data_IF_283761864442
#
_entry.id   IF_283761864442
#
_cell.length_a   1.000
_cell.length_b   1.000
_cell.length_c   1.000
_cell.angle_alpha   90.00
_cell.angle_beta   90.00
_cell.angle_gamma   90.00
#
_symmetry.space_group_name_H-M   'P 1'
#
loop_
_entity.id
_entity.type
_entity.pdbx_description
1 polymer ?
#
# COMPACT_ATOMS: atom_id res chain seq x y z
N UNK A 1 -34.50 -3.79 15.20
CA UNK A 1 -35.27 -3.64 14.97
C UNK A 1 -35.50 -3.94 13.40
N UNK A 2 -34.60 -3.39 12.33
CA UNK A 2 -34.50 -3.91 11.03
C UNK A 2 -34.51 -5.30 10.58
N UNK A 3 -33.62 -6.29 11.57
CA UNK A 3 -33.32 -7.73 11.41
C UNK A 3 -34.85 -8.05 11.53
N UNK A 4 -35.49 -8.16 12.37
CA UNK A 4 -36.54 -8.49 12.77
C UNK A 4 -37.78 -8.05 12.01
N UNK A 5 -37.90 -7.25 11.21
CA UNK A 5 -38.80 -6.81 10.61
C UNK A 5 -38.48 -7.10 9.24
N UNK A 6 -37.19 -6.70 8.72
CA UNK A 6 -37.31 -7.80 7.44
C UNK A 6 -37.14 -9.48 7.26
N UNK A 7 -36.59 -10.07 8.37
CA UNK A 7 -36.15 -11.14 8.50
C UNK A 7 -34.86 -11.60 7.36
N UNK A 8 -34.11 -12.26 8.60
CA UNK A 8 -32.81 -12.95 8.34
C UNK A 8 -32.27 -12.99 7.12
N UNK A 9 -32.74 -14.21 6.22
CA UNK A 9 -32.52 -15.11 5.14
C UNK A 9 -33.71 -15.57 4.06
N UNK A 10 -34.70 -15.89 4.70
CA UNK A 10 -35.62 -16.52 3.95
C UNK A 10 -37.10 -15.58 3.22
N UNK A 11 -37.10 -14.43 3.32
CA UNK A 11 -38.24 -13.83 2.39
C UNK A 11 -37.88 -13.11 1.47
N UNK A 12 -38.28 -12.76 0.62
CA UNK A 12 -38.29 -12.11 -0.72
C UNK A 12 -37.62 -10.71 -0.24
N UNK A 13 -37.63 -10.18 0.55
CA UNK A 13 -37.34 -8.80 0.96
C UNK A 13 -36.01 -9.17 2.29
N UNK A 14 -35.45 -10.26 2.40
CA UNK A 14 -34.80 -10.28 3.53
C UNK A 14 -33.23 -9.50 3.53
N UNK A 15 -32.85 -9.38 4.86
CA UNK A 15 -32.30 -7.76 5.44
C UNK A 15 -30.57 -8.25 4.48
N UNK A 16 -30.30 -9.14 4.36
CA UNK A 16 -28.79 -9.62 3.78
C UNK A 16 -29.11 -9.44 1.86
N UNK A 17 -30.02 -8.75 1.52
CA UNK A 17 -30.10 -8.88 0.15
C UNK A 17 -29.67 -7.36 -0.56
N UNK A 18 -29.77 -6.24 0.42
CA UNK A 18 -29.81 -5.53 -0.04
C UNK A 18 -28.08 -4.75 0.29
N UNK A 19 -27.20 -4.84 -0.40
CA UNK A 19 -25.84 -4.33 0.00
C UNK A 19 -25.72 -3.68 0.98
N UNK A 20 -26.56 -2.32 1.10
CA UNK A 20 -26.09 -1.01 2.25
C UNK A 20 -26.40 -1.69 3.55
N UNK A 21 -27.54 -2.54 3.40
CA UNK A 21 -27.88 -2.97 5.10
C UNK A 21 -26.56 -4.22 5.38
N UNK A 22 -26.49 -5.09 4.91
CA UNK A 22 -25.33 -5.70 4.96
C UNK A 22 -23.92 -4.61 4.92
N UNK A 23 -23.47 -3.74 4.43
CA UNK A 23 -22.71 -3.39 5.00
C UNK A 23 -22.57 -2.25 6.41
N UNK A 24 -23.69 -2.16 6.87
CA UNK A 24 -24.24 -1.82 8.27
C UNK A 24 -24.12 -2.92 9.14
N UNK A 25 -24.20 -3.90 9.03
CA UNK A 25 -24.20 -5.00 9.35
C UNK A 25 -22.85 -5.61 9.95
N UNK A 26 -22.37 -5.35 9.06
CA UNK A 26 -20.93 -5.89 8.93
C UNK A 26 -19.99 -4.88 9.95
N UNK A 27 -20.27 -3.23 9.86
CA UNK A 27 -19.77 -2.61 10.79
C UNK A 27 -20.43 -3.09 11.90
N UNK A 28 -21.23 -3.15 12.56
CA UNK A 28 -22.05 -3.48 13.69
C UNK A 28 -21.18 -4.73 14.10
N UNK A 29 -20.95 -5.52 13.58
CA UNK A 29 -20.30 -7.26 14.10
C UNK A 29 -18.94 -6.95 14.23
N UNK A 30 -18.30 -5.52 13.14
CA UNK A 30 -16.68 -5.67 13.72
C UNK A 30 -16.69 -4.43 15.06
N UNK A 31 -17.78 -3.48 15.07
CA UNK A 31 -18.03 -3.27 16.35
C UNK A 31 -18.12 -3.74 17.50
N UNK A 32 -18.41 -4.67 17.84
CA UNK A 32 -19.21 -5.81 18.66
C UNK A 32 -17.85 -6.68 19.08
N UNK A 33 -17.57 -7.50 17.87
CA UNK A 33 -16.28 -8.20 17.90
C UNK A 33 -15.04 -7.10 18.84
N UNK A 34 -14.93 -6.02 18.15
CA UNK A 34 -13.59 -4.93 18.33
C UNK A 34 -13.97 -5.11 20.26
N UNK A 35 -14.94 -4.33 20.58
CA UNK A 35 -15.34 -4.03 21.64
C UNK A 35 -15.46 -5.71 22.86
N UNK A 36 -15.96 -6.31 22.14
CA UNK A 36 -15.68 -7.73 23.14
C UNK A 36 -14.27 -8.14 23.17
N UNK A 37 -13.68 -8.50 22.40
CA UNK A 37 -12.18 -8.11 22.56
C UNK A 37 -11.13 -7.70 23.46
N UNK A 38 -11.70 -6.37 23.73
CA UNK A 38 -11.10 -5.62 24.01
C UNK A 38 -11.55 -5.28 25.45
N UNK A 39 -12.46 -6.38 25.88
CA UNK A 39 -13.18 -6.48 27.18
C UNK A 39 -12.32 -7.64 27.68
N UNK A 40 -12.15 -8.90 26.83
CA UNK A 40 -12.04 -9.95 27.20
C UNK A 40 -10.26 -10.49 27.46
N UNK A 41 -9.51 -9.43 26.67
CA UNK A 41 -8.01 -9.86 26.70
C UNK A 41 -7.48 -8.68 26.90
N UNK A 42 -7.35 -8.66 28.00
CA UNK A 42 -6.55 -7.16 28.60
C UNK A 42 -5.08 -7.47 28.37
N UNK A 43 -4.20 -8.48 28.34
CA UNK A 43 -3.03 -8.87 28.68
C UNK A 43 -2.22 -9.32 27.00
N UNK A 44 -2.87 -9.47 25.79
CA UNK A 44 -2.25 -10.03 25.12
C UNK A 44 -2.40 -9.76 23.43
N UNK A 45 -3.22 -8.48 22.80
CA UNK A 45 -3.69 -8.20 21.73
C UNK A 45 -3.50 -6.70 21.61
N UNK A 46 -2.87 -6.62 20.28
CA UNK A 46 -2.62 -4.64 20.20
C UNK A 46 -4.48 -4.39 20.19
N UNK A 47 -4.92 -3.42 21.12
CA UNK A 47 -6.17 -2.92 20.74
C UNK A 47 -6.07 -1.91 20.06
N UNK A 48 -4.64 -1.12 19.86
CA UNK A 48 -5.02 0.00 18.55
C UNK A 48 -5.18 -0.30 17.31
N UNK A 49 -4.87 -1.94 16.24
CA UNK A 49 -5.64 -2.28 15.31
C UNK A 49 -6.56 -2.64 15.28
N UNK A 50 -7.67 -2.61 16.22
CA UNK A 50 -9.32 -3.02 16.69
C UNK A 50 -9.80 -1.58 16.57
N UNK A 51 -9.37 -0.58 17.11
CA UNK A 51 -9.68 0.63 17.17
C UNK A 51 -9.77 1.47 15.67
N UNK A 52 -8.44 0.89 15.10
CA UNK A 52 -8.43 1.67 13.48
C UNK A 52 -10.47 1.06 13.15
N UNK A 53 -10.55 0.07 13.51
CA UNK A 53 -11.93 -0.13 12.16
C UNK A 53 -12.89 0.61 12.64
N UNK A 54 -12.98 1.54 13.58
CA UNK A 54 -13.93 2.27 14.12
C UNK A 54 -13.98 3.52 12.64
N UNK A 55 -13.20 3.94 12.13
CA UNK A 55 -12.97 4.25 10.77
C UNK A 55 -13.70 4.23 9.95
N UNK A 56 -14.66 2.93 10.17
CA UNK A 56 -15.96 2.46 9.18
C UNK A 56 -16.87 3.07 9.62
N UNK A 57 -17.08 3.73 10.66
CA UNK A 57 -18.50 4.27 11.51
C UNK A 57 -19.25 4.94 10.14
N UNK A 58 -18.43 6.12 9.81
CA UNK A 58 -19.00 7.03 8.83
C UNK A 58 -19.04 6.45 7.67
N UNK A 59 -18.99 5.63 6.92
CA UNK A 59 -19.66 4.75 6.07
C UNK A 59 -21.40 4.39 6.01
N UNK A 60 -21.57 4.25 7.37
CA UNK A 60 -22.97 4.47 8.25
C UNK A 60 -23.81 5.24 7.18
N UNK A 61 -23.33 6.68 7.24
CA UNK A 61 -24.22 8.08 7.00
C UNK A 61 -24.34 7.47 5.69
N UNK A 62 -23.45 7.08 4.81
CA UNK A 62 -23.99 7.01 3.62
C UNK A 62 -25.21 5.51 3.49
N UNK A 63 -25.24 4.66 4.28
CA UNK A 63 -26.06 3.78 4.21
C UNK A 63 -27.68 4.37 4.60
N UNK A 64 -27.40 5.95 5.20
CA UNK A 64 -28.57 6.26 6.17
C UNK A 64 -29.34 7.12 4.80
N UNK A 65 -28.30 7.78 3.85
CA UNK A 65 -28.55 9.06 2.95
C UNK A 65 -28.80 8.58 1.29
N UNK A 66 -30.41 8.72 1.05
CA UNK A 66 -30.16 7.75 -0.10
C UNK A 66 -29.77 8.42 -1.42
N UNK A 67 -29.54 10.33 -1.55
CA UNK A 67 -28.86 10.75 -2.59
C UNK A 67 -27.12 10.39 -2.43
N UNK A 68 -26.26 9.95 -1.63
CA UNK A 68 -25.47 9.34 -1.35
C UNK A 68 -25.20 8.44 -1.67
N UNK A 69 -26.27 7.22 -1.64
CA UNK A 69 -25.85 5.81 -2.34
C UNK A 69 -26.20 6.17 -3.83
N UNK A 70 -26.60 6.97 -4.58
CA UNK A 70 -26.88 7.14 -6.11
C UNK A 70 -25.62 7.59 -6.37
N UNK A 71 -24.79 8.54 -6.16
CA UNK A 71 -23.46 8.88 -6.09
C UNK A 71 -22.25 7.92 -6.25
N UNK A 72 -22.51 7.07 -5.24
CA UNK A 72 -21.32 5.98 -4.86
C UNK A 72 -21.77 5.01 -6.31
N UNK A 73 -22.98 4.64 -6.11
CA UNK A 73 -23.58 3.73 -7.41
C UNK A 73 -22.92 4.18 -8.87
N UNK A 74 -23.01 5.41 -9.06
CA UNK A 74 -22.42 5.71 -10.10
C UNK A 74 -21.02 6.35 -10.12
N UNK A 75 -20.25 6.18 -9.32
CA UNK A 75 -18.92 5.98 -9.23
C UNK A 75 -18.20 4.42 -9.51
N UNK A 76 -19.02 3.56 -8.52
CA UNK A 76 -18.42 2.11 -8.62
C UNK A 76 -19.20 1.78 -10.48
N UNK A 77 -20.32 2.43 -10.93
CA UNK A 77 -20.54 1.79 -12.25
C UNK A 77 -19.34 2.63 -13.24
N UNK A 78 -19.04 3.76 -13.42
CA UNK A 78 -17.62 4.75 -13.95
C UNK A 78 -16.73 3.56 -13.65
N UNK A 79 -15.96 2.89 -12.67
CA UNK A 79 -14.92 2.07 -12.47
C UNK A 79 -14.81 0.80 -12.97
N UNK A 80 -16.14 0.05 -13.67
CA UNK A 80 -16.14 -0.85 -13.92
C UNK A 80 -15.44 -0.96 -15.48
N UNK A 81 -15.45 -0.49 -16.44
CA UNK A 81 -14.70 0.20 -17.81
C UNK A 81 -12.48 0.38 -17.54
N UNK A 82 -13.04 1.07 -16.66
CA UNK A 82 -11.63 1.03 -15.99
C UNK A 82 -10.84 0.29 -15.62
N UNK A 83 -11.61 -0.77 -15.19
CA UNK A 83 -10.76 -2.42 -14.61
C UNK A 83 -10.16 -2.73 -16.04
N UNK A 84 -10.16 -2.41 -17.34
CA UNK A 84 -9.81 -3.32 -18.26
C UNK A 84 -8.32 -2.57 -18.22
N UNK A 85 -8.40 -1.19 -18.48
CA UNK A 85 -7.36 -0.45 -18.90
C UNK A 85 -6.24 -0.62 -17.40
N UNK A 86 -6.63 -0.80 -16.68
CA UNK A 86 -5.82 -0.72 -15.12
C UNK A 86 -5.29 -2.14 -14.93
N UNK A 87 -5.75 -3.43 -15.66
CA UNK A 87 -5.09 -4.57 -16.02
C UNK A 87 -4.30 -4.20 -17.07
N UNK A 88 -4.44 -3.76 -17.91
CA UNK A 88 -3.03 -3.75 -18.96
C UNK A 88 -1.69 -2.77 -18.21
N UNK A 89 -2.23 -1.55 -17.63
CA UNK A 89 -1.07 -0.81 -16.79
C UNK A 89 -0.60 -1.86 -15.75
N UNK A 90 -1.57 -2.86 -15.18
CA UNK A 90 -0.17 -3.64 -14.05
C UNK A 90 0.57 -4.45 -15.02
N UNK A 91 -0.54 -5.10 -16.06
CA UNK A 91 0.51 -5.52 -16.61
C UNK A 91 1.89 -5.37 -17.62
N UNK A 92 1.75 -3.93 -17.91
CA UNK A 92 3.35 -3.38 -18.18
C UNK A 92 3.85 -2.92 -17.23
N UNK A 93 3.47 -2.52 -15.76
CA UNK A 93 4.54 -2.65 -14.65
C UNK A 93 5.25 -4.04 -14.42
N UNK A 94 4.51 -5.30 -14.53
CA UNK A 94 5.18 -6.40 -14.26
C UNK A 94 6.43 -6.35 -15.23
N UNK A 95 6.26 -5.94 -16.55
CA UNK A 95 7.07 -6.66 -17.60
C UNK A 95 8.67 -5.96 -17.44
N UNK A 96 8.38 -3.88 -17.20
CA UNK A 96 9.35 -3.53 -16.73
C UNK A 96 9.87 -3.89 -15.04
N UNK A 97 8.84 -4.21 -14.66
CA UNK A 97 9.45 -4.70 -12.86
C UNK A 97 10.59 -6.17 -13.30
N UNK A 98 10.22 -6.59 -14.02
CA UNK A 98 10.55 -8.22 -13.95
C UNK A 98 12.22 -7.24 -14.89
N UNK A 99 11.98 -7.22 -16.21
CA UNK A 99 13.16 -6.13 -16.69
C UNK A 99 14.82 -5.31 -15.83
N UNK A 100 13.83 -4.32 -15.12
CA UNK A 100 14.45 -3.68 -13.87
C UNK A 100 15.33 -4.88 -13.05
N UNK A 101 14.41 -5.94 -12.18
CA UNK A 101 15.12 -6.74 -11.65
C UNK A 101 16.34 -7.52 -12.25
N UNK A 102 16.05 -7.65 -13.41
CA UNK A 102 17.47 -8.61 -14.07
C UNK A 102 18.65 -7.96 -14.41
N UNK A 103 18.36 -6.46 -14.48
CA UNK A 103 19.27 -5.75 -14.78
C UNK A 103 19.71 -4.83 -13.91
N UNK A 104 18.79 -4.45 -12.53
CA UNK A 104 19.67 -3.63 -11.45
C UNK A 104 19.23 -4.37 -9.94
N UNK A 105 19.34 -5.53 -10.16
CA UNK A 105 19.61 -6.38 -9.15
C UNK A 105 20.77 -6.16 -8.33
N UNK A 106 21.17 -5.86 -7.11
CA UNK A 106 21.87 -5.56 -6.43
C UNK A 106 22.89 -3.96 -6.35
N UNK A 107 22.64 -3.66 -7.79
CA UNK A 107 23.20 -2.61 -8.00
C UNK A 107 23.37 -1.32 -7.15
N UNK A 108 22.09 -1.22 -6.58
CA UNK A 108 21.74 0.08 -6.22
C UNK A 108 22.10 0.36 -4.22
N UNK A 109 23.40 -0.64 -3.95
CA UNK A 109 23.81 -1.00 -2.69
C UNK A 109 25.06 -0.07 -2.73
N UNK A 110 25.96 0.32 -3.65
CA UNK A 110 26.84 1.43 -3.38
C UNK A 110 27.04 2.59 -3.60
N UNK A 111 27.77 2.97 -2.48
CA UNK A 111 27.82 4.43 -2.21
C UNK A 111 29.51 4.92 -1.56
N UNK A 112 29.86 6.36 -2.05
CA UNK A 112 30.83 6.32 -1.64
C UNK A 112 30.81 7.12 -0.16
N UNK A 113 32.19 5.74 0.87
CA UNK A 113 32.53 6.07 1.98
C UNK A 113 33.75 6.78 2.10
N UNK A 114 33.87 7.75 3.41
CA UNK A 114 35.52 7.90 3.09
C UNK A 114 36.06 7.19 3.86
N UNK A 115 37.42 6.71 3.44
CA UNK A 115 38.36 5.68 3.87
C UNK A 115 38.75 5.72 5.23
N UNK A 116 38.77 6.77 5.74
CA UNK A 116 39.48 6.99 7.01
C UNK A 116 38.48 6.53 8.05
N UNK A 117 36.77 7.45 8.33
CA UNK A 117 36.13 7.76 8.81
C UNK A 117 35.20 6.05 8.90
N UNK A 118 35.01 5.58 7.40
CA UNK A 118 34.04 4.57 6.98
C UNK A 118 32.60 5.52 7.20
N UNK A 119 32.62 6.64 7.41
CA UNK A 119 30.90 7.32 7.18
C UNK A 119 30.71 7.06 5.82
N UNK A 120 29.90 7.20 4.85
CA UNK A 120 28.92 7.64 4.13
C UNK A 120 29.71 9.58 3.99
N UNK A 121 30.19 9.74 2.50
CA UNK A 121 30.92 10.80 2.58
C UNK A 121 29.73 11.86 1.96
N UNK A 122 28.60 11.43 1.29
CA UNK A 122 27.89 12.22 0.70
C UNK A 122 26.61 12.31 1.23
N UNK A 123 26.41 13.98 1.58
CA UNK A 123 24.74 14.34 2.35
C UNK A 123 23.83 13.46 2.08
N UNK A 124 23.64 13.77 0.37
CA UNK A 124 22.83 13.10 -0.39
C UNK A 124 23.25 11.82 -0.91
N UNK A 125 23.16 10.74 -0.50
CA UNK A 125 23.92 9.57 -0.92
C UNK A 125 23.15 9.05 -2.45
N UNK A 126 24.39 8.66 -3.38
CA UNK A 126 23.48 7.99 -4.54
C UNK A 126 24.53 6.56 -4.95
N UNK A 127 24.39 6.03 -6.13
CA UNK A 127 24.85 4.90 -6.70
C UNK A 127 26.28 5.19 -7.29
N UNK A 128 27.29 4.55 -6.34
CA UNK A 128 28.57 4.76 -7.14
C UNK A 128 29.22 3.17 -7.83
N UNK A 129 29.74 3.58 -9.02
CA UNK A 129 30.15 2.05 -9.65
C UNK A 129 31.21 2.80 -11.05
N UNK A 130 32.07 1.60 -11.69
CA UNK A 130 33.19 1.68 -12.28
C UNK A 130 32.14 2.59 -13.67
N UNK A 131 31.39 1.98 -14.41
CA UNK A 131 30.58 2.77 -15.51
C UNK A 131 29.74 3.99 -15.32
N UNK A 132 29.45 4.16 -14.01
CA UNK A 132 28.46 4.67 -13.21
C UNK A 132 29.51 6.23 -12.95
N UNK A 133 28.87 6.65 -11.05
CA UNK A 133 29.28 8.03 -10.78
C UNK A 133 30.59 7.51 -9.98
N UNK A 134 31.71 7.81 -10.04
CA UNK A 134 32.99 7.92 -9.58
C UNK A 134 33.11 8.89 -8.05
N UNK A 135 33.54 7.88 -7.24
CA UNK A 135 33.92 8.73 -6.08
C UNK A 135 34.79 9.68 -6.06
N UNK A 136 35.25 11.07 -4.89
CA UNK A 136 36.27 11.46 -5.36
C UNK A 136 37.56 10.77 -4.40
N UNK A 137 38.02 10.38 -5.41
CA UNK A 137 39.21 10.12 -5.01
C UNK A 137 40.33 10.62 -4.27
N UNK A 138 41.01 12.47 -4.72
CA UNK A 138 41.07 12.87 -3.56
C UNK A 138 40.86 12.93 -2.53
N UNK A 139 39.67 13.30 -2.29
CA UNK A 139 39.27 13.39 -0.98
C UNK A 139 39.17 11.96 0.22
N UNK A 140 39.63 10.89 -0.65
CA UNK A 140 40.11 9.75 -0.01
C UNK A 140 38.90 8.89 0.04
N UNK A 141 37.75 9.30 -0.71
CA UNK A 141 36.42 8.48 -1.22
C UNK A 141 36.97 6.97 -1.91
N UNK A 142 36.12 5.74 -1.17
CA UNK A 142 35.83 5.24 -2.05
C UNK A 142 34.50 4.07 -1.95
N UNK A 143 34.11 3.62 -3.82
CA UNK A 143 32.92 3.12 -3.82
C UNK A 143 32.81 1.67 -2.63
N UNK A 144 32.11 1.63 -1.55
CA UNK A 144 31.46 0.37 -1.13
C UNK A 144 30.19 -0.25 -0.73
N UNK A 145 30.04 -1.23 -1.33
CA UNK A 145 28.84 -1.83 -1.02
C UNK A 145 28.10 -2.16 0.62
N UNK A 146 28.04 -1.15 1.25
CA UNK A 146 27.35 -0.89 2.56
C UNK A 146 26.29 -0.20 2.86
N UNK A 147 25.52 0.45 1.67
CA UNK A 147 24.31 1.26 1.94
C UNK A 147 23.08 0.56 1.39
N UNK A 148 22.43 0.78 2.31
CA UNK A 148 20.65 0.67 2.20
C UNK A 148 19.92 0.72 1.05
N UNK A 149 20.63 1.32 0.11
CA UNK A 149 20.28 2.11 -0.83
C UNK A 149 19.45 3.37 -0.85
N UNK A 150 18.44 3.85 -1.92
CA UNK A 150 17.89 5.08 -1.55
C UNK A 150 16.45 5.08 -1.06
N UNK A 151 16.41 6.28 -0.06
CA UNK A 151 15.24 6.36 0.26
C UNK A 151 14.58 5.26 0.81
N UNK A 152 15.99 4.66 2.05
CA UNK A 152 16.34 3.57 3.21
C UNK A 152 15.79 2.58 2.57
N UNK A 153 16.28 1.96 1.29
CA UNK A 153 16.12 0.90 0.83
C UNK A 153 15.18 1.05 0.52
N UNK A 154 13.55 1.51 0.17
CA UNK A 154 12.63 1.32 -0.47
C UNK A 154 12.54 1.41 -1.89
N UNK A 155 13.93 2.22 -2.38
CA UNK A 155 13.70 2.10 -4.03
C UNK A 155 14.89 0.93 -4.42
N UNK A 156 14.63 0.12 -5.11
CA UNK A 156 15.67 -0.73 -5.37
C UNK A 156 15.45 -1.96 -6.45
N UNK A 157 15.82 -2.88 -6.91
CA UNK A 157 15.36 -3.75 -7.86
C UNK A 157 15.93 -5.42 -7.65
N UNK A 158 15.68 -5.23 -6.18
CA UNK A 158 16.50 -6.66 -5.73
C UNK A 158 15.73 -7.69 -5.16
N UNK A 159 13.93 -7.33 -5.46
CA UNK A 159 13.00 -8.19 -5.48
C UNK A 159 11.72 -8.02 -6.25
N UNK A 160 11.40 -8.77 -6.55
CA UNK A 160 9.70 -8.18 -7.55
C UNK A 160 9.00 -7.49 -7.28
N UNK A 161 8.36 -7.81 -5.70
CA UNK A 161 7.56 -6.37 -4.86
C UNK A 161 7.85 -4.86 -5.19
N UNK A 162 9.65 -4.70 -4.71
CA UNK A 162 10.03 -3.91 -4.75
C UNK A 162 10.25 -2.93 -6.17
N UNK A 163 11.01 -3.85 -7.05
CA UNK A 163 10.88 -3.73 -8.49
C UNK A 163 9.62 -2.98 -9.16
N UNK A 164 8.47 -3.98 -8.72
CA UNK A 164 7.42 -3.36 -9.06
C UNK A 164 6.85 -2.26 -8.63
N UNK A 165 6.93 -1.52 -7.25
CA UNK A 165 6.97 -0.54 -6.60
C UNK A 165 7.55 0.18 -6.92
N UNK A 166 8.70 0.60 -7.76
CA UNK A 166 9.11 1.69 -8.04
C UNK A 166 9.43 1.81 -9.10
N UNK A 167 8.71 0.92 -10.21
CA UNK A 167 8.33 0.84 -11.55
C UNK A 167 6.63 2.12 -11.55
N UNK A 168 5.88 1.60 -10.90
CA UNK A 168 4.84 2.04 -9.92
C UNK A 168 5.12 3.84 -9.67
N UNK A 169 5.90 4.06 -9.05
CA UNK A 169 6.23 5.41 -9.10
C UNK A 169 6.61 6.03 -10.12
N UNK A 170 8.14 5.49 -10.79
CA UNK A 170 8.26 6.13 -12.11
C UNK A 170 6.92 6.61 -12.94
N UNK A 171 5.63 5.48 -12.93
CA UNK A 171 4.50 5.70 -14.25
C UNK A 171 3.67 6.72 -13.50
N UNK A 172 3.85 6.66 -12.39
CA UNK A 172 2.74 8.37 -11.51
C UNK A 172 3.73 9.07 -11.79
N UNK A 173 4.95 9.75 -12.46
CA UNK A 173 5.69 10.43 -12.64
C UNK A 173 5.88 11.62 -11.39
N UNK A 174 6.04 10.42 -10.04
CA UNK A 174 6.26 11.15 -8.69
C UNK A 174 8.10 10.99 -8.28
N UNK A 175 8.80 11.68 -8.53
CA UNK A 175 10.42 11.13 -8.25
C UNK A 175 10.73 10.45 -8.89
N UNK A 176 10.31 10.57 -10.59
CA UNK A 176 11.25 10.20 -11.64
C UNK A 176 12.51 10.93 -12.24
#
# INVERSE_FOLDING_TARGET
MKIIAYGLVLHPGAYLRNTWNMLDFVIVVIGVISTALSNLMKEGFDVKALRAFRVLRPLRLVSGVPSLQVVLNSILKAMVPLLHIALLVIFVIIIYAIIGLELFSGKMHRTCFDNVTGQIALEDPHPCGDAGFQCNASAGEVCRLHWEGPNHGIINFDNFGLAMLTVFQCVTNEGW
#
